data_IF_794309579441
#
_entry.id   IF_794309579441
#
_cell.length_a   1.000
_cell.length_b   1.000
_cell.length_c   1.000
_cell.angle_alpha   90.00
_cell.angle_beta   90.00
_cell.angle_gamma   90.00
#
_symmetry.space_group_name_H-M   'P 1'
#
loop_
_entity.id
_entity.type
_entity.pdbx_description
1 polymer ?
#
# COMPACT_ATOMS: atom_id res chain seq x y z
N UNK A 1 9.44 -0.11 -24.77
CA UNK A 1 8.83 1.62 -24.83
C UNK A 1 10.26 1.93 -25.14
N UNK A 2 10.00 3.27 -25.66
CA UNK A 2 11.25 4.22 -25.35
C UNK A 2 11.38 5.20 -24.42
N UNK A 3 13.18 5.46 -23.95
CA UNK A 3 13.13 6.08 -22.44
C UNK A 3 12.00 7.57 -22.33
N UNK A 4 12.20 8.12 -23.46
CA UNK A 4 11.39 9.54 -23.64
C UNK A 4 9.83 9.16 -23.56
N UNK A 5 9.70 8.67 -24.37
CA UNK A 5 7.97 8.04 -23.91
C UNK A 5 7.69 7.47 -22.61
N UNK A 6 8.61 6.93 -21.88
CA UNK A 6 8.58 6.24 -20.35
C UNK A 6 8.38 7.71 -19.63
N UNK A 7 9.98 8.88 -19.45
CA UNK A 7 9.87 9.66 -18.72
C UNK A 7 8.72 10.77 -18.50
N UNK A 8 8.00 11.21 -20.15
CA UNK A 8 6.97 11.98 -20.24
C UNK A 8 5.87 11.14 -19.64
N UNK A 9 5.72 9.98 -19.47
CA UNK A 9 4.13 9.61 -18.91
C UNK A 9 4.85 9.88 -17.47
N UNK A 10 5.73 9.11 -16.76
CA UNK A 10 6.22 9.17 -15.37
C UNK A 10 5.55 11.07 -15.25
N UNK A 11 6.48 11.68 -15.95
CA UNK A 11 6.18 13.26 -15.38
C UNK A 11 4.89 14.11 -15.57
N UNK A 12 4.09 13.33 -16.48
CA UNK A 12 3.17 13.55 -17.01
C UNK A 12 1.70 13.49 -15.54
N UNK A 13 1.87 11.90 -15.23
CA UNK A 13 0.97 11.02 -14.09
C UNK A 13 1.38 12.00 -12.87
N UNK A 14 2.68 12.38 -12.63
CA UNK A 14 3.40 13.02 -11.20
C UNK A 14 2.97 14.14 -11.06
N UNK A 15 2.75 15.44 -12.34
CA UNK A 15 2.21 16.55 -12.24
C UNK A 15 0.88 16.89 -12.48
N UNK A 16 0.19 15.59 -12.75
CA UNK A 16 -1.21 15.58 -13.24
C UNK A 16 -2.02 15.06 -10.87
N UNK A 17 -1.03 14.22 -10.67
CA UNK A 17 -1.19 13.72 -9.05
C UNK A 17 -0.95 15.25 -8.10
N UNK A 18 0.20 15.83 -8.09
CA UNK A 18 0.25 16.94 -7.85
C UNK A 18 -0.38 18.09 -7.88
N UNK A 19 -1.25 18.26 -8.95
CA UNK A 19 -2.19 19.36 -9.07
C UNK A 19 -3.07 19.13 -8.48
N UNK A 20 -3.91 17.74 -8.77
CA UNK A 20 -4.62 17.62 -8.17
C UNK A 20 -5.27 17.27 -6.30
N UNK A 21 -3.67 17.19 -5.68
CA UNK A 21 -3.21 17.26 -4.77
C UNK A 21 -3.40 18.39 -3.96
N UNK A 22 -2.63 18.92 -4.66
CA UNK A 22 -2.65 20.79 -4.04
C UNK A 22 -4.18 21.43 -4.78
N UNK A 23 -4.19 21.43 -5.42
CA UNK A 23 -6.20 22.22 -5.63
C UNK A 23 -7.32 21.29 -4.89
N UNK A 24 -6.82 19.96 -4.38
CA UNK A 24 -8.03 19.52 -3.40
C UNK A 24 -7.58 19.92 -1.87
N UNK A 25 -6.41 20.36 -1.66
CA UNK A 25 -6.06 20.81 -0.30
C UNK A 25 -6.08 22.14 -0.16
N UNK A 26 -6.03 22.64 -0.96
CA UNK A 26 -6.26 24.65 -1.12
C UNK A 26 -7.59 24.29 -0.06
N UNK A 27 -8.75 23.70 0.02
CA UNK A 27 -9.91 23.83 0.74
C UNK A 27 -10.20 23.24 2.24
N UNK A 28 -9.27 22.79 2.85
CA UNK A 28 -9.43 22.29 3.70
C UNK A 28 -7.53 21.95 4.32
N UNK A 29 -7.40 23.54 4.67
CA UNK A 29 -6.18 24.08 5.53
C UNK A 29 -6.23 23.58 6.85
N UNK A 30 -5.34 23.73 8.12
CA UNK A 30 -4.90 23.66 9.38
C UNK A 30 -4.67 22.50 9.74
N UNK A 31 -4.68 22.22 10.85
CA UNK A 31 -3.89 20.91 12.09
C UNK A 31 -4.31 19.35 11.23
N UNK A 32 -5.77 19.93 11.66
CA UNK A 32 -7.29 18.95 12.31
C UNK A 32 -6.94 17.96 10.66
N UNK A 33 -7.08 19.14 9.29
CA UNK A 33 -7.23 18.20 8.68
C UNK A 33 -6.18 17.52 7.85
N UNK A 34 -4.86 18.35 8.59
CA UNK A 34 -3.24 17.77 7.88
C UNK A 34 -3.39 16.67 8.28
N UNK A 35 -3.75 16.19 9.56
CA UNK A 35 -3.19 15.04 10.50
C UNK A 35 -4.29 13.79 10.53
N UNK A 36 -5.69 14.40 10.45
CA UNK A 36 -6.72 13.68 10.36
C UNK A 36 -7.74 13.96 9.57
N UNK A 37 -7.53 14.30 8.37
CA UNK A 37 -8.59 15.14 7.57
C UNK A 37 -10.06 15.39 8.54
N UNK A 38 -9.78 16.03 9.73
CA UNK A 38 -10.92 16.24 10.44
C UNK A 38 -11.71 15.83 11.04
N UNK A 39 -11.23 14.30 11.15
CA UNK A 39 -12.56 13.26 11.21
C UNK A 39 -13.82 13.38 10.52
N UNK A 40 -13.60 13.65 9.28
CA UNK A 40 -14.97 13.37 8.59
C UNK A 40 -14.67 12.58 6.91
N UNK A 41 -13.65 11.41 6.77
CA UNK A 41 -13.80 10.47 5.87
C UNK A 41 -14.64 9.93 5.69
N UNK A 42 -15.78 9.97 4.76
CA UNK A 42 -16.89 8.22 4.70
C UNK A 42 -16.36 7.34 4.32
N UNK A 43 -16.97 6.39 4.73
CA UNK A 43 -17.00 4.61 4.71
C UNK A 43 -16.10 4.47 3.52
N UNK A 44 -17.07 4.86 2.25
CA UNK A 44 -15.77 4.60 0.94
C UNK A 44 -14.75 5.12 0.55
N UNK A 45 -15.01 6.29 1.27
CA UNK A 45 -13.46 7.08 0.57
C UNK A 45 -12.36 6.62 1.51
N UNK A 46 -12.52 6.10 2.85
CA UNK A 46 -12.15 5.39 3.61
C UNK A 46 -11.31 3.95 3.24
N UNK A 47 -12.30 3.18 2.89
CA UNK A 47 -12.09 2.01 2.14
C UNK A 47 -11.21 1.85 1.15
N UNK A 48 -11.47 3.20 0.40
CA UNK A 48 -10.38 3.16 -0.64
C UNK A 48 -9.45 3.36 -0.72
N UNK A 49 -8.85 4.02 0.30
CA UNK A 49 -8.20 4.77 0.45
C UNK A 49 -6.78 3.61 1.62
N UNK A 50 -7.56 2.85 2.17
CA UNK A 50 -7.14 2.06 2.96
C UNK A 50 -6.45 0.60 2.39
N UNK A 51 -6.96 0.58 0.85
CA UNK A 51 -6.93 -0.70 -0.16
C UNK A 51 -5.80 -0.09 -0.83
N UNK A 52 -5.62 1.22 -1.59
CA UNK A 52 -4.64 1.56 -2.62
C UNK A 52 -3.51 1.70 -1.27
N UNK A 53 -3.31 2.04 0.00
CA UNK A 53 -2.23 2.24 0.73
C UNK A 53 -1.99 0.67 0.77
N UNK A 54 -2.49 -0.51 0.92
CA UNK A 54 -2.14 -1.43 1.10
C UNK A 54 -1.33 -2.32 0.50
N UNK A 55 -2.01 -1.93 -0.97
CA UNK A 55 -1.80 -2.83 -2.17
C UNK A 55 -0.08 -2.52 -2.54
N UNK A 56 0.37 -0.59 -2.71
CA UNK A 56 1.42 -0.36 -3.22
C UNK A 56 2.34 -0.76 -4.45
N UNK A 57 3.32 -0.41 -4.70
CA UNK A 57 4.01 -0.79 -6.00
C UNK A 57 4.56 -2.20 -6.15
N UNK A 58 4.95 -3.21 -4.20
CA UNK A 58 5.15 -4.06 -4.12
C UNK A 58 4.59 -5.39 -4.36
N UNK A 59 3.44 -5.13 -4.42
CA UNK A 59 1.98 -6.32 -5.05
C UNK A 59 2.80 -7.19 -6.28
N UNK A 60 3.17 -5.78 -7.31
CA UNK A 60 3.58 -6.38 -8.98
C UNK A 60 4.70 -7.21 -8.67
N UNK A 61 5.35 -7.14 -7.46
CA UNK A 61 6.50 -7.80 -7.87
C UNK A 61 6.67 -9.34 -6.35
N UNK A 62 6.47 -8.68 -5.40
CA UNK A 62 6.42 -9.54 -3.93
C UNK A 62 5.80 -10.97 -3.89
N UNK A 63 4.06 -10.71 -4.54
CA UNK A 63 3.49 -12.26 -4.78
C UNK A 63 3.86 -12.52 -5.46
N UNK A 64 4.39 -12.13 -6.89
CA UNK A 64 4.72 -13.10 -8.15
C UNK A 64 5.99 -13.70 -8.12
N UNK A 65 6.79 -12.85 -7.14
CA UNK A 65 8.28 -13.64 -6.92
C UNK A 65 8.01 -15.01 -6.12
N UNK A 66 7.00 -14.58 -5.44
CA UNK A 66 7.01 -15.59 -3.62
C UNK A 66 5.88 -17.21 -4.54
N UNK A 67 5.31 -16.37 -5.56
CA UNK A 67 4.62 -17.44 -6.07
C UNK A 67 5.32 -18.84 -7.28
N UNK A 68 6.82 -18.28 -7.53
CA UNK A 68 7.44 -19.24 -8.22
C UNK A 68 8.49 -20.61 -7.17
N UNK A 69 8.51 -20.05 -5.79
CA UNK A 69 9.39 -21.14 -5.09
C UNK A 69 8.28 -21.06 -3.77
N UNK A 70 7.31 -20.81 -3.70
CA UNK A 70 6.24 -20.81 -2.86
C UNK A 70 5.18 -21.40 -2.88
N UNK A 71 4.51 -21.34 -4.51
CA UNK A 71 3.48 -22.13 -5.01
C UNK A 71 2.09 -21.16 -4.18
N UNK A 72 1.58 -22.11 -4.55
CA UNK A 72 0.12 -21.54 -4.07
C UNK A 72 -0.15 -21.15 -2.40
N UNK A 73 0.42 -21.49 -1.67
CA UNK A 73 0.99 -21.26 -0.37
C UNK A 73 0.65 -20.00 0.00
N UNK A 74 2.00 -19.79 -0.94
CA UNK A 74 3.03 -18.09 -0.55
C UNK A 74 2.23 -17.06 -1.06
N UNK A 75 1.15 -17.33 -1.84
CA UNK A 75 0.12 -16.04 -2.72
C UNK A 75 -1.15 -16.38 -1.77
N UNK A 76 -1.51 -17.59 -1.64
CA UNK A 76 -2.14 -17.41 -0.58
C UNK A 76 -1.67 -16.92 1.25
N UNK A 77 -0.88 -17.01 2.00
CA UNK A 77 -0.41 -16.50 2.57
C UNK A 77 -0.29 -14.66 2.72
N UNK A 78 0.52 -14.54 1.41
CA UNK A 78 0.20 -12.92 1.33
C UNK A 78 -1.36 -11.89 0.62
N UNK A 79 -2.04 -12.83 0.71
CA UNK A 79 -3.45 -12.31 0.41
C UNK A 79 -4.21 -12.17 1.81
N UNK A 80 -3.69 -13.22 2.48
CA UNK A 80 -4.34 -13.26 3.82
C UNK A 80 -3.80 -12.26 4.92
N UNK A 81 -1.97 -12.16 4.85
CA UNK A 81 -1.26 -11.60 5.56
C UNK A 81 -1.54 -9.84 5.19
N UNK A 82 -2.05 -10.34 3.61
CA UNK A 82 -2.59 -8.16 3.83
C UNK A 82 -4.14 -8.08 3.95
N UNK A 83 -4.91 -8.96 4.25
CA UNK A 83 -6.29 -8.58 4.52
C UNK A 83 -6.58 -8.62 6.15
N UNK A 84 -5.68 -9.37 6.84
CA UNK A 84 -5.63 -9.52 7.97
C UNK A 84 -5.48 -8.41 9.02
N UNK A 85 -4.54 -6.91 8.79
CA UNK A 85 -4.34 -6.21 9.46
C UNK A 85 -6.08 -5.29 9.76
N UNK A 86 -6.71 -5.48 8.30
CA UNK A 86 -7.74 -4.60 7.75
C UNK A 86 -8.93 -4.94 9.07
N UNK A 87 -9.59 -6.61 9.47
CA UNK A 87 -10.13 -7.19 10.08
C UNK A 87 -9.38 -6.37 11.93
N UNK A 88 -8.47 -6.87 12.24
CA UNK A 88 -7.84 -6.13 13.57
C UNK A 88 -7.91 -4.66 13.86
N UNK A 89 -7.66 -4.19 12.60
CA UNK A 89 -7.85 -2.36 12.95
C UNK A 89 -9.79 -2.13 12.95
N UNK A 90 -10.75 -2.71 12.60
CA UNK A 90 -12.07 -2.67 12.96
C UNK A 90 -12.34 -2.48 14.14
N UNK A 91 -11.54 -4.06 15.09
CA UNK A 91 -12.26 -3.60 16.57
C UNK A 91 -10.82 -3.08 17.37
N UNK A 92 -9.62 -2.45 17.09
CA UNK A 92 -8.78 -1.83 17.91
C UNK A 92 -8.82 -0.75 17.53
N UNK A 93 -9.09 -0.57 16.53
CA UNK A 93 -9.26 1.02 16.07
C UNK A 93 -10.61 1.56 16.17
N UNK A 94 -11.40 0.93 16.50
CA UNK A 94 -13.14 1.35 17.49
C UNK A 94 -12.61 1.49 18.67
N UNK A 95 -12.12 0.85 19.53
CA UNK A 95 -11.51 0.80 21.31
C UNK A 95 -10.70 2.03 20.74
N UNK A 96 -9.35 2.39 20.33
CA UNK A 96 -8.47 3.39 20.48
C UNK A 96 -9.02 4.89 20.06
N UNK A 97 -10.12 5.01 19.37
CA UNK A 97 -10.89 6.33 18.70
C UNK A 97 -12.18 6.36 19.90
N UNK A 98 -12.58 5.33 21.09
CA UNK A 98 -13.40 5.15 21.83
C UNK A 98 -12.46 6.28 23.28
N UNK A 99 -11.38 5.08 23.65
CA UNK A 99 -10.65 5.67 24.16
C UNK A 99 -9.80 6.75 24.65
N UNK A 100 -9.39 7.43 23.00
CA UNK A 100 -8.63 8.41 23.09
C UNK A 100 -9.14 9.11 21.47
N UNK A 101 -10.72 9.87 21.77
CA UNK A 101 -10.79 10.54 20.47
C UNK A 101 -10.50 11.83 20.08
N UNK A 102 -9.38 12.22 20.97
CA UNK A 102 -8.31 13.40 20.68
C UNK A 102 -6.75 12.61 19.79
N UNK A 103 -6.76 11.69 19.89
CA UNK A 103 -5.39 11.10 19.20
C UNK A 103 -5.38 11.37 17.61
N UNK A 104 -4.16 10.84 17.33
CA UNK A 104 -4.09 11.28 15.54
C UNK A 104 -2.93 10.17 15.25
N UNK A 105 -2.32 9.13 16.14
CA UNK A 105 -1.42 8.04 16.03
C UNK A 105 -2.09 6.76 17.08
N UNK A 106 -1.36 6.04 16.13
CA UNK A 106 -0.90 4.78 17.27
C UNK A 106 0.12 5.02 18.21
N UNK A 107 1.68 5.66 17.64
CA UNK A 107 2.69 6.31 18.64
C UNK A 107 1.97 7.17 19.56
N UNK A 108 1.38 8.26 19.34
CA UNK A 108 0.26 8.97 20.80
C UNK A 108 0.14 8.33 21.57
N UNK A 109 -1.23 7.26 21.41
CA UNK A 109 -1.75 6.94 22.33
C UNK A 109 -0.53 5.57 22.91
N UNK A 110 0.51 5.32 22.61
CA UNK A 110 1.56 4.37 22.99
C UNK A 110 2.37 5.42 24.01
N UNK A 111 2.65 6.61 23.67
CA UNK A 111 3.02 7.57 24.59
C UNK A 111 2.50 7.90 25.92
N UNK A 112 1.00 7.80 25.41
CA UNK A 112 0.58 8.52 26.82
C UNK A 112 0.05 7.24 27.81
N UNK A 113 -0.12 5.61 27.22
CA UNK A 113 -0.12 4.58 27.74
C UNK A 113 0.76 4.01 28.35
N UNK A 114 1.99 4.01 27.53
CA UNK A 114 3.10 3.37 27.84
C UNK A 114 4.56 3.88 28.94
N UNK A 115 4.22 5.38 28.76
CA UNK A 115 5.13 6.35 28.78
C UNK A 115 6.21 6.71 27.98
N UNK A 116 7.31 7.62 28.68
CA UNK A 116 8.23 7.93 27.77
C UNK A 116 9.10 7.25 27.17
N UNK A 117 9.97 6.56 27.60
CA UNK A 117 10.76 5.19 27.62
C UNK A 117 10.46 4.17 26.56
N UNK A 118 9.38 3.54 26.25
CA UNK A 118 8.57 2.37 25.55
C UNK A 118 8.21 3.20 24.43
N UNK A 119 7.70 4.48 24.75
CA UNK A 119 7.64 5.32 23.55
C UNK A 119 8.65 5.46 22.56
N UNK A 120 10.13 6.08 23.03
CA UNK A 120 10.64 6.52 22.23
C UNK A 120 11.64 5.11 21.01
N UNK A 121 11.68 4.05 21.96
CA UNK A 121 12.05 3.06 21.29
C UNK A 121 11.04 2.80 20.03
N UNK A 122 9.61 2.66 20.22
CA UNK A 122 8.89 2.29 18.97
C UNK A 122 8.94 3.48 18.40
N UNK A 123 8.27 4.64 18.67
CA UNK A 123 9.12 5.83 17.38
C UNK A 123 10.28 5.73 16.77
N UNK A 124 11.11 5.19 16.94
CA UNK A 124 12.36 4.87 16.47
C UNK A 124 12.26 3.91 15.57
N UNK A 125 11.91 2.76 15.96
CA UNK A 125 11.58 1.35 15.11
C UNK A 125 10.03 1.76 13.92
N UNK A 126 9.80 2.46 14.26
CA UNK A 126 8.70 2.66 13.29
C UNK A 126 8.98 3.59 12.56
N UNK A 127 9.59 5.12 12.84
CA UNK A 127 10.23 5.43 11.36
C UNK A 127 11.17 4.63 10.56
N UNK A 128 11.83 4.45 11.26
CA UNK A 128 13.20 2.98 10.60
C UNK A 128 12.44 2.04 9.22
N UNK A 129 11.46 1.47 10.12
CA UNK A 129 10.50 0.50 9.04
C UNK A 129 9.48 1.67 7.93
N UNK A 130 9.17 2.43 8.45
CA UNK A 130 8.57 3.67 7.24
C UNK A 130 9.40 3.67 6.39
N UNK A 131 10.72 4.18 6.43
CA UNK A 131 12.00 4.36 6.00
C UNK A 131 12.37 3.60 4.73
N UNK A 132 12.10 2.48 5.20
CA UNK A 132 12.32 1.19 4.55
C UNK A 132 11.43 0.79 3.76
N UNK A 133 9.99 1.14 4.40
CA UNK A 133 9.02 0.69 3.12
C UNK A 133 8.59 1.59 2.25
N UNK A 134 9.32 2.90 2.23
CA UNK A 134 9.32 4.35 1.72
C UNK A 134 10.29 3.77 -0.16
N UNK A 135 11.66 2.97 0.85
CA UNK A 135 12.51 2.95 -0.31
C UNK A 135 12.08 2.26 -1.03
N UNK A 136 11.88 0.92 -0.53
CA UNK A 136 11.00 -0.26 -1.24
C UNK A 136 10.01 0.32 -2.39
N UNK A 137 9.16 0.54 -2.03
CA UNK A 137 7.98 1.25 -2.77
C UNK A 137 8.98 2.30 -4.09
N UNK A 138 9.76 3.27 -3.94
CA UNK A 138 9.90 3.78 -5.23
C UNK A 138 11.40 3.03 -5.58
N UNK A 139 11.70 2.23 -5.40
CA UNK A 139 12.93 1.30 -6.00
C UNK A 139 11.60 0.19 -6.86
N UNK A 140 10.60 -0.43 -6.15
CA UNK A 140 9.73 -1.01 -7.00
C UNK A 140 9.21 -0.22 -8.23
N UNK A 141 9.08 0.63 -7.75
CA UNK A 141 8.42 1.94 -9.52
C UNK A 141 9.60 1.90 -10.25
N UNK A 142 10.78 2.24 -9.44
CA UNK A 142 12.24 2.53 -10.54
C UNK A 142 12.42 1.71 -11.60
N UNK A 143 12.22 0.11 -10.75
CA UNK A 143 12.73 -1.08 -10.95
C UNK A 143 11.82 -1.34 -12.52
N UNK A 144 10.52 -1.38 -12.28
CA UNK A 144 9.40 -1.46 -13.22
C UNK A 144 9.86 -0.28 -14.25
N UNK A 145 10.30 0.69 -14.67
CA UNK A 145 10.14 2.00 -15.52
C UNK A 145 11.63 1.46 -15.83
N UNK A 146 12.43 1.33 -15.32
CA UNK A 146 13.88 0.93 -15.77
C UNK A 146 13.94 -0.58 -16.71
N UNK A 147 12.78 -1.57 -16.43
CA UNK A 147 12.57 -2.51 -16.65
C UNK A 147 11.86 -2.26 -18.65
N UNK A 148 10.76 -1.46 -18.59
CA UNK A 148 10.24 -1.46 -19.46
C UNK A 148 10.89 -0.34 -20.86
N UNK A 149 11.68 0.39 -20.39
CA UNK A 149 12.32 1.56 -21.05
C UNK A 149 14.12 1.78 -20.96
N UNK A 150 14.69 0.91 -20.27
CA UNK A 150 15.77 1.41 -19.52
C UNK A 150 16.57 2.87 -19.01
N UNK A 151 15.23 3.33 -18.40
CA UNK A 151 15.26 4.96 -17.71
C UNK A 151 15.89 3.87 -16.50
N UNK A 152 17.56 5.06 -16.52
CA UNK A 152 17.70 4.89 -14.78
C UNK A 152 17.13 4.61 -13.77
N UNK A 153 17.71 4.51 -12.52
CA UNK A 153 16.36 4.23 -11.67
C UNK A 153 16.50 5.53 -10.78
N UNK A 154 17.60 6.40 -10.49
CA UNK A 154 17.78 7.56 -9.74
C UNK A 154 16.52 8.39 -10.52
N UNK A 155 16.61 9.00 -11.66
CA UNK A 155 15.56 9.64 -12.54
C UNK A 155 14.15 9.31 -12.25
N UNK A 156 13.67 8.22 -12.12
CA UNK A 156 12.55 8.12 -12.02
C UNK A 156 11.93 7.97 -10.74
N UNK A 157 13.04 7.72 -9.37
CA UNK A 157 13.09 7.81 -8.12
C UNK A 157 12.46 9.20 -7.61
N UNK A 158 13.87 10.23 -8.22
CA UNK A 158 13.57 11.26 -7.71
C UNK A 158 12.11 12.09 -8.37
N UNK A 159 11.47 11.71 -9.44
CA UNK A 159 10.27 12.56 -10.64
C UNK A 159 9.29 12.05 -9.22
N UNK A 160 9.04 10.72 -9.00
CA UNK A 160 8.13 10.48 -8.17
C UNK A 160 8.07 10.88 -6.85
N UNK A 161 9.20 10.83 -6.25
CA UNK A 161 9.80 11.72 -4.56
C UNK A 161 9.06 13.19 -4.91
N UNK A 162 9.32 13.86 -5.30
CA UNK A 162 9.32 15.35 -5.62
C UNK A 162 7.81 15.67 -5.61
N UNK A 163 7.41 14.55 -6.99
CA UNK A 163 5.54 15.26 -7.13
C UNK A 163 5.30 14.42 -5.58
N UNK A 164 5.23 13.57 -5.05
CA UNK A 164 4.78 12.88 -3.90
C UNK A 164 4.93 13.67 -2.94
N UNK A 165 5.85 14.15 -2.32
CA UNK A 165 6.42 14.73 -1.46
C UNK A 165 5.79 16.17 -1.36
N UNK A 166 5.68 16.69 -2.90
CA UNK A 166 5.33 18.55 -3.09
C UNK A 166 4.07 18.19 -2.72
N UNK A 167 3.10 17.02 -2.79
CA UNK A 167 1.33 17.62 -2.55
C UNK A 167 1.51 16.73 -1.50
N UNK A 168 1.74 15.71 -0.71
CA UNK A 168 1.83 15.37 0.69
C UNK A 168 2.17 16.35 1.79
N UNK A 169 3.15 17.02 1.78
CA UNK A 169 3.65 17.68 2.41
C UNK A 169 2.44 19.57 2.82
N UNK A 170 2.08 19.55 1.37
CA UNK A 170 0.81 20.55 1.22
C UNK A 170 -0.32 20.39 1.84
N UNK A 171 -0.40 19.29 1.83
CA UNK A 171 -2.50 18.76 2.27
C UNK A 171 -2.28 17.61 3.03
N UNK A 172 -1.09 17.00 3.29
CA UNK A 172 -1.02 16.01 4.46
C UNK A 172 -1.61 14.76 3.91
N UNK A 173 -2.51 14.39 5.41
CA UNK A 173 -3.35 12.79 5.47
C UNK A 173 -4.49 13.02 4.31
N UNK A 174 -5.45 14.41 4.02
CA UNK A 174 -6.46 15.00 3.16
C UNK A 174 -6.32 14.60 1.90
N UNK A 175 -5.28 15.20 1.82
CA UNK A 175 -4.52 15.02 0.17
C UNK A 175 -4.17 13.41 -0.58
N UNK A 176 -3.54 12.81 0.36
CA UNK A 176 -3.31 11.12 0.72
C UNK A 176 -4.79 10.72 0.32
N UNK A 177 -5.52 10.43 1.29
CA UNK A 177 -7.02 10.14 1.12
C UNK A 177 -7.31 10.26 -0.65
N UNK A 178 -7.65 11.73 -0.86
CA UNK A 178 -7.85 11.94 -1.85
C UNK A 178 -7.63 11.24 -3.46
N UNK A 179 -5.79 11.42 -3.39
CA UNK A 179 -4.90 10.76 -4.48
C UNK A 179 -5.46 8.91 -4.39
N UNK A 180 -5.34 8.61 -3.33
CA UNK A 180 -5.99 6.98 -2.81
C UNK A 180 -7.19 6.79 -3.72
N UNK A 181 -7.92 7.38 -3.62
CA UNK A 181 -9.51 7.50 -3.88
C UNK A 181 -9.35 7.29 -5.64
N UNK A 182 -8.66 7.79 -6.37
CA UNK A 182 -8.47 8.17 -7.79
C UNK A 182 -7.63 6.86 -8.23
N UNK A 183 -6.57 6.71 -6.92
CA UNK A 183 -5.75 5.80 -8.01
C UNK A 183 -6.57 4.06 -7.61
N UNK A 184 -7.35 4.18 -7.13
CA UNK A 184 -8.33 3.22 -6.70
C UNK A 184 -8.91 2.65 -7.73
N UNK A 185 -9.96 3.99 -8.21
CA UNK A 185 -10.61 3.64 -9.37
C UNK A 185 -9.95 2.96 -10.92
N UNK A 186 -8.57 3.76 -10.58
CA UNK A 186 -7.35 3.35 -11.65
C UNK A 186 -7.14 1.75 -12.11
N UNK A 187 -6.13 1.78 -10.44
CA UNK A 187 -5.92 -0.23 -10.21
C UNK A 187 -7.23 -0.94 -10.23
N UNK A 188 -8.53 -0.79 -9.86
CA UNK A 188 -9.79 -1.64 -10.30
C UNK A 188 -10.29 -1.84 -11.91
N UNK A 189 -9.85 -0.44 -12.31
CA UNK A 189 -10.28 -0.85 -14.22
C UNK A 189 -8.49 -1.78 -14.69
N UNK A 190 -7.90 -1.32 -14.57
CA UNK A 190 -6.68 -2.37 -14.48
C UNK A 190 -6.69 -3.86 -14.35
N UNK A 191 -7.33 -3.87 -13.36
CA UNK A 191 -7.23 -5.48 -12.47
C UNK A 191 -8.27 -6.03 -13.35
N UNK A 192 -9.55 -5.09 -13.98
CA UNK A 192 -10.48 -5.78 -14.40
C UNK A 192 -9.94 -6.25 -16.00
N UNK A 193 -9.33 -4.93 -16.43
CA UNK A 193 -8.70 -5.18 -17.99
C UNK A 193 -7.90 -6.75 -18.13
N UNK A 194 -6.80 -6.72 -17.17
CA UNK A 194 -5.86 -7.90 -16.78
C UNK A 194 -6.64 -9.39 -16.86
N UNK A 195 -7.46 -9.35 -15.61
CA UNK A 195 -8.58 -10.05 -15.22
C UNK A 195 -9.04 -11.14 -16.61
N UNK A 196 -10.01 -10.09 -17.44
CA UNK A 196 -10.47 -10.10 -18.93
C UNK A 196 -8.99 -11.01 -20.08
N UNK A 197 -7.91 -10.20 -20.11
CA UNK A 197 -6.85 -10.78 -20.98
C UNK A 197 -6.25 -12.10 -20.71
N UNK A 198 -6.58 -11.97 -19.15
CA UNK A 198 -5.69 -13.76 -18.61
C UNK A 198 -6.75 -14.59 -19.01
N UNK A 199 -8.22 -14.72 -18.60
CA UNK A 199 -9.44 -15.40 -18.93
C UNK A 199 -9.68 -15.75 -20.50
N UNK A 200 -9.50 -14.55 -21.49
CA UNK A 200 -9.69 -14.63 -22.49
C UNK A 200 -9.07 -14.93 -23.93
N UNK A 201 -7.48 -14.46 -23.69
CA UNK A 201 -6.21 -14.34 -24.68
C UNK A 201 -5.83 -15.28 -24.40
N UNK A 202 -5.08 -15.48 -22.99
CA UNK A 202 -4.08 -16.24 -22.36
C UNK A 202 -4.63 -17.72 -21.96
N UNK A 203 -5.73 -17.99 -21.53
CA UNK A 203 -6.40 -19.34 -20.95
C UNK A 203 -5.81 -20.28 -21.77
N UNK A 204 -5.49 -20.68 -22.76
CA UNK A 204 -3.96 -21.80 -23.56
C UNK A 204 -2.57 -21.53 -22.81
N UNK A 205 -2.17 -20.84 -22.56
CA UNK A 205 -1.17 -19.82 -22.49
C UNK A 205 -0.75 -20.10 -21.21
N UNK A 206 -1.27 -19.28 -20.50
CA UNK A 206 -1.25 -19.04 -18.87
C UNK A 206 -1.98 -19.68 -17.71
N UNK A 207 -1.95 -20.96 -17.74
CA UNK A 207 -3.27 -21.71 -16.66
C UNK A 207 -2.63 -22.74 -15.68
N UNK A 208 -3.28 -23.22 -14.81
CA UNK A 208 -2.79 -24.33 -13.98
C UNK A 208 -2.25 -25.57 -14.81
N UNK A 209 -2.51 -26.06 -15.97
CA UNK A 209 -2.18 -27.38 -16.79
C UNK A 209 -0.57 -26.57 -17.38
N UNK A 210 -0.54 -25.70 -17.67
CA UNK A 210 1.27 -25.13 -18.39
C UNK A 210 2.22 -25.28 -16.98
N UNK A 211 1.77 -24.67 -15.92
CA UNK A 211 2.24 -24.53 -14.47
C UNK A 211 2.37 -26.05 -13.88
N UNK A 212 1.53 -26.41 -13.95
CA UNK A 212 1.48 -28.61 -13.54
C UNK A 212 2.67 -29.17 -14.62
N UNK A 213 2.96 -28.63 -15.99
CA UNK A 213 3.70 -28.95 -17.00
C UNK A 213 5.05 -28.70 -16.69
N UNK A 214 5.12 -27.28 -16.34
CA UNK A 214 6.86 -27.02 -16.02
C UNK A 214 7.11 -27.18 -14.71
N UNK A 215 6.68 -27.06 -13.50
CA UNK A 215 6.98 -27.01 -12.26
C UNK A 215 5.41 -27.68 -11.56
N UNK A 216 5.09 -29.17 -11.34
CA UNK A 216 4.00 -29.45 -10.54
C UNK A 216 4.15 -29.17 -9.38
N UNK A 217 5.26 -29.30 -8.63
CA UNK A 217 5.66 -28.90 -7.18
C UNK A 217 4.57 -27.78 -6.50
N UNK A 218 4.35 -26.33 -7.25
CA UNK A 218 3.94 -25.93 -7.17
C UNK A 218 2.76 -25.38 -6.69
N UNK A 219 1.81 -26.59 -7.32
CA UNK A 219 0.84 -26.93 -6.96
C UNK A 219 0.31 -28.29 -5.74
N UNK A 220 1.05 -28.70 -5.99
CA UNK A 220 1.21 -30.11 -4.95
C UNK A 220 1.18 -29.45 -3.45
N UNK A 221 -0.12 -30.23 -3.32
CA UNK A 221 -0.65 -30.19 -1.78
C UNK A 221 0.48 -30.90 -0.74
N UNK A 222 1.32 -31.77 -1.18
CA UNK A 222 2.68 -32.26 -0.34
C UNK A 222 3.76 -31.26 -0.29
N UNK A 223 3.90 -30.18 -1.13
CA UNK A 223 4.71 -29.11 -1.25
C UNK A 223 4.69 -28.57 0.25
N UNK A 224 6.12 -29.18 0.79
CA UNK A 224 5.84 -28.41 2.26
C UNK A 224 6.95 -26.64 2.08
N UNK A 225 7.10 -26.48 1.15
CA UNK A 225 7.79 -24.62 1.24
C UNK A 225 6.36 -24.30 0.57
N UNK A 226 5.33 -24.76 0.16
CA UNK A 226 4.30 -24.10 -0.13
C UNK A 226 3.37 -23.49 0.96
N UNK A 227 3.21 -24.48 2.15
CA UNK A 227 3.19 -23.96 4.01
C UNK A 227 3.86 -22.74 4.82
N UNK A 228 5.15 -23.58 4.31
CA UNK A 228 6.02 -22.89 5.46
C UNK A 228 6.22 -21.20 4.49
N UNK A 229 6.13 -20.62 3.35
CA UNK A 229 6.02 -19.58 2.74
C UNK A 229 4.62 -19.29 3.03
N UNK A 230 4.02 -19.90 2.99
CA UNK A 230 2.58 -19.03 3.14
C UNK A 230 2.26 -18.54 4.49
N UNK A 231 3.24 -19.46 5.56
CA UNK A 231 2.90 -19.05 6.82
C UNK A 231 3.71 -17.57 7.07
N UNK A 232 5.06 -17.49 6.26
CA UNK A 232 5.59 -16.72 6.87
C UNK A 232 5.44 -15.16 6.31
N UNK A 233 4.86 -15.96 4.98
CA UNK A 233 3.86 -14.50 4.44
C UNK A 233 2.82 -13.71 5.21
N UNK A 234 1.74 -14.43 5.71
CA UNK A 234 1.35 -14.29 6.55
C UNK A 234 1.49 -13.25 7.66
N UNK A 235 2.94 -13.88 8.14
CA UNK A 235 2.39 -13.33 9.61
C UNK A 235 3.59 -12.15 9.32
N UNK A 236 4.55 -12.18 8.20
CA UNK A 236 5.46 -10.51 7.99
C UNK A 236 4.78 -9.56 7.94
N UNK A 237 3.66 -10.38 6.61
CA UNK A 237 2.61 -9.27 5.92
C UNK A 237 1.66 -8.79 6.92
N UNK A 238 1.37 -9.64 7.67
CA UNK A 238 0.03 -9.24 8.97
C UNK A 238 1.12 -7.97 9.87
N UNK A 239 1.83 -8.46 10.40
CA UNK A 239 2.83 -7.47 11.02
C UNK A 239 2.97 -6.48 10.70
N UNK A 240 3.51 -6.37 9.36
CA UNK A 240 3.96 -4.93 9.25
C UNK A 240 2.91 -4.32 8.82
N UNK A 241 1.97 -4.21 7.77
CA UNK A 241 0.70 -3.74 7.53
C UNK A 241 0.16 -3.57 9.12
N UNK A 242 0.06 -4.00 10.03
CA UNK A 242 -0.68 -3.99 11.53
C UNK A 242 -0.09 -2.75 11.98
N UNK A 243 1.01 -2.47 11.88
CA UNK A 243 1.99 -1.43 12.36
C UNK A 243 2.68 -0.06 11.65
N UNK A 244 1.81 0.03 10.42
CA UNK A 244 2.11 0.93 9.39
C UNK A 244 1.27 2.16 9.61
N UNK A 245 1.71 3.26 10.12
CA UNK A 245 1.41 4.49 10.52
C UNK A 245 0.12 5.00 10.20
N UNK A 246 0.31 5.02 8.37
CA UNK A 246 -0.78 5.34 7.64
C UNK A 246 -2.36 4.71 7.90
N UNK A 247 -2.13 4.08 7.97
CA UNK A 247 -3.13 2.78 8.51
C UNK A 247 -3.82 4.01 9.48
N UNK A 248 -2.88 3.45 10.86
CA UNK A 248 -3.58 3.88 12.09
C UNK A 248 -4.04 5.86 11.84
N UNK A 249 -3.37 6.54 11.01
CA UNK A 249 -3.87 7.88 10.89
C UNK A 249 -5.49 8.13 10.04
N UNK A 250 -5.85 7.03 9.33
CA UNK A 250 -6.85 6.49 8.57
C UNK A 250 -7.43 5.83 9.36
N UNK A 251 -7.92 5.43 10.92
CA UNK A 251 -8.75 5.39 11.68
C UNK A 251 -8.95 5.96 12.19
N UNK A 252 -8.45 7.25 12.52
CA UNK A 252 -8.70 8.27 13.41
C UNK A 252 -8.95 9.58 11.96
N UNK A 253 -9.16 9.55 10.77
CA UNK A 253 -9.86 9.99 9.97
C UNK A 253 -11.08 9.88 9.28
N UNK A 254 -11.71 8.29 10.00
CA UNK A 254 -13.07 8.19 9.65
C UNK A 254 -14.08 8.95 10.78
N UNK A 255 -15.01 9.33 9.97
CA UNK A 255 -16.40 9.30 10.31
C UNK A 255 -17.22 8.81 11.07
N UNK A 256 -17.52 9.60 12.27
CA UNK A 256 -17.77 8.50 12.93
C UNK A 256 -19.81 8.48 12.87
N UNK A 257 -20.20 7.83 12.65
CA UNK A 257 -22.25 7.40 12.71
C UNK A 257 -22.52 7.32 13.56
N UNK A 258 -23.57 7.53 14.26
CA UNK A 258 -24.40 7.59 15.20
C UNK A 258 -25.23 6.37 14.92
#
# INVERSE_FOLDING_TARGET
MSQSTSLILVIVISLIFTILGLYHSRKFQGINNYLTANRNIGFFSLTTSLVASALGAWILFGPASAATWGGIGAVIGYALGTAFPMIFLIYLGKKLRKEFPKGSTLIEFLRIKFGKSLFKLILLMMIFYMFIFLCAEVTAVAILINYISGTELWITALIILLATLTYTLYGGLRASIFTDNIQMIVIGVLLIISAIYLINFNADQFNFSFINQQNPHLLSSSYVPSYTAGLTFFIAVAATNLFHQGNWQRVYAAKDYD
#
